data_IF_618340729844
#
_entry.id   IF_618340729844
#
_cell.length_a   1.000
_cell.length_b   1.000
_cell.length_c   1.000
_cell.angle_alpha   90.00
_cell.angle_beta   90.00
_cell.angle_gamma   90.00
#
_symmetry.space_group_name_H-M   'P 1'
#
loop_
_entity.id
_entity.type
_entity.pdbx_description
1 polymer ?
#
# COMPACT_ATOMS: atom_id res chain seq x y z
N UNK A 1 -13.17 -78.38 -18.28
CA UNK A 1 -13.83 -77.02 -17.18
C UNK A 1 -12.85 -75.75 -16.79
N UNK A 2 -12.60 -74.56 -17.18
CA UNK A 2 -11.74 -73.48 -17.57
C UNK A 2 -12.42 -72.46 -16.69
N UNK A 3 -12.23 -71.94 -15.74
CA UNK A 3 -12.87 -70.78 -15.18
C UNK A 3 -12.02 -69.59 -15.29
N UNK A 4 -12.60 -68.82 -16.48
CA UNK A 4 -11.89 -66.73 -16.72
C UNK A 4 -12.32 -65.92 -15.43
N UNK A 5 -11.18 -65.84 -14.99
CA UNK A 5 -11.12 -64.84 -14.22
C UNK A 5 -10.91 -63.47 -15.33
N UNK A 6 -12.19 -62.72 -15.04
CA UNK A 6 -11.90 -61.51 -15.80
C UNK A 6 -11.70 -60.29 -14.76
N UNK A 7 -10.72 -60.16 -14.98
CA UNK A 7 -10.13 -58.75 -14.14
C UNK A 7 -10.59 -57.17 -14.54
N UNK A 8 -11.08 -57.01 -13.84
CA UNK A 8 -11.68 -55.80 -14.29
C UNK A 8 -10.76 -54.36 -13.77
N UNK A 9 -9.64 -54.07 -14.83
CA UNK A 9 -8.91 -53.05 -14.61
C UNK A 9 -9.80 -51.90 -14.75
N UNK A 10 -10.05 -51.10 -13.43
CA UNK A 10 -10.94 -49.63 -13.58
C UNK A 10 -8.97 -49.07 -13.54
N UNK A 11 -9.45 -48.05 -14.68
CA UNK A 11 -8.22 -47.00 -14.49
C UNK A 11 -8.62 -46.11 -13.54
N UNK A 12 -8.12 -45.51 -12.62
CA UNK A 12 -8.26 -44.14 -12.02
C UNK A 12 -7.55 -43.50 -12.83
N UNK A 13 -9.06 -42.61 -13.08
CA UNK A 13 -8.70 -41.11 -13.76
C UNK A 13 -8.30 -39.99 -12.72
N UNK A 14 -6.98 -39.92 -12.18
CA UNK A 14 -6.51 -38.91 -11.21
C UNK A 14 -6.78 -37.55 -12.32
N UNK A 15 -8.09 -36.83 -12.27
CA UNK A 15 -8.48 -35.60 -12.10
C UNK A 15 -7.38 -35.01 -11.61
N UNK A 16 -6.42 -34.57 -12.34
CA UNK A 16 -5.19 -33.49 -11.70
C UNK A 16 -6.80 -32.14 -12.02
N UNK A 17 -6.99 -31.82 -11.15
CA UNK A 17 -7.92 -30.50 -11.53
C UNK A 17 -6.91 -29.44 -11.29
N UNK A 18 -6.12 -28.61 -12.48
CA UNK A 18 -5.21 -27.36 -11.84
C UNK A 18 -6.17 -26.59 -11.69
N UNK A 19 -6.21 -26.32 -10.49
CA UNK A 19 -6.68 -25.65 -10.00
C UNK A 19 -5.72 -23.70 -10.23
N UNK A 20 -6.96 -23.41 -11.39
CA UNK A 20 -6.74 -22.02 -12.31
C UNK A 20 -6.88 -21.09 -11.12
N UNK A 21 -6.03 -20.84 -10.46
CA UNK A 21 -5.96 -19.49 -9.05
C UNK A 21 -6.12 -18.28 -9.92
N UNK A 22 -6.51 -17.88 -10.71
CA UNK A 22 -6.56 -16.64 -11.19
C UNK A 22 -7.76 -16.09 -9.66
N UNK A 23 -6.78 -15.94 -8.83
CA UNK A 23 -6.67 -15.03 -7.49
C UNK A 23 -7.41 -13.52 -8.54
N UNK A 24 -8.67 -12.95 -8.62
CA UNK A 24 -8.96 -12.05 -8.69
C UNK A 24 -8.35 -11.28 -7.39
N UNK A 25 -7.45 -10.61 -7.51
CA UNK A 25 -7.10 -10.07 -5.95
C UNK A 25 -8.15 -9.18 -5.85
N UNK A 26 -9.17 -9.10 -4.92
CA UNK A 26 -10.17 -8.12 -4.88
C UNK A 26 -9.65 -6.83 -3.75
N UNK A 27 -9.68 -6.19 -5.13
CA UNK A 27 -9.64 -4.70 -4.42
C UNK A 27 -10.43 -4.20 -3.33
N UNK A 28 -10.60 -3.65 -2.42
CA UNK A 28 -11.14 -3.22 -1.07
C UNK A 28 -10.48 -2.02 -0.92
N UNK A 29 -11.43 -1.10 -0.19
CA UNK A 29 -10.96 0.54 0.57
C UNK A 29 -10.47 0.28 1.63
N UNK A 30 -9.20 0.31 1.86
CA UNK A 30 -8.59 0.46 3.17
C UNK A 30 -8.71 1.91 3.78
N UNK A 31 -8.50 1.79 5.27
CA UNK A 31 -8.98 3.21 5.72
C UNK A 31 -7.73 3.14 6.89
N UNK A 32 -6.90 4.25 6.48
CA UNK A 32 -5.97 4.27 7.39
C UNK A 32 -5.77 5.22 8.07
N UNK A 33 -5.78 5.37 9.90
CA UNK A 33 -5.74 6.59 10.61
C UNK A 33 -4.52 6.85 11.01
N UNK A 34 -4.15 8.12 10.45
CA UNK A 34 -2.83 9.28 10.52
C UNK A 34 -3.30 9.68 11.97
N UNK A 35 -1.98 10.52 12.42
CA UNK A 35 -2.36 11.31 13.05
C UNK A 35 -3.14 12.40 13.29
N UNK A 36 -3.65 13.18 12.01
CA UNK A 36 -4.35 14.11 11.60
C UNK A 36 -5.37 14.22 10.37
N UNK A 37 -5.00 12.95 9.78
CA UNK A 37 -5.90 12.53 8.89
C UNK A 37 -6.29 10.85 8.76
N UNK A 38 -7.17 10.92 8.07
CA UNK A 38 -7.36 9.78 7.59
C UNK A 38 -7.35 9.52 5.79
N UNK A 39 -6.54 8.30 5.50
CA UNK A 39 -6.30 8.17 3.95
C UNK A 39 -7.35 6.97 4.32
N UNK A 40 -8.31 7.44 2.84
CA UNK A 40 -8.83 6.14 2.12
C UNK A 40 -7.86 6.07 0.76
N UNK A 41 -7.89 4.52 0.38
CA UNK A 41 -7.25 3.98 -0.60
C UNK A 41 -7.45 2.75 -1.12
N UNK A 42 -8.10 2.51 -2.57
CA UNK A 42 -8.26 1.47 -2.75
C UNK A 42 -7.11 0.35 -3.30
N UNK A 43 -7.06 -0.95 -2.88
CA UNK A 43 -5.88 -1.53 -2.26
C UNK A 43 -6.08 -2.86 -2.56
N UNK A 44 -5.32 -4.09 -3.15
CA UNK A 44 -5.59 -5.40 -2.71
C UNK A 44 -5.21 -5.50 -2.15
N UNK A 45 -5.33 -6.53 -0.80
CA UNK A 45 -4.86 -6.95 0.53
C UNK A 45 -3.70 -7.23 0.39
N UNK A 46 -2.62 -6.54 1.32
CA UNK A 46 -1.16 -6.88 0.96
C UNK A 46 -0.62 -8.19 1.58
N UNK A 47 0.58 -8.50 1.42
CA UNK A 47 0.86 -9.41 1.63
C UNK A 47 1.43 -9.87 3.10
N UNK A 48 1.76 -8.04 3.67
CA UNK A 48 2.44 -7.59 5.03
C UNK A 48 1.90 -6.21 5.02
N UNK A 49 1.23 -6.03 6.24
CA UNK A 49 0.76 -4.71 6.91
C UNK A 49 1.64 -4.75 7.94
N UNK A 50 2.78 -3.39 8.07
CA UNK A 50 2.97 -2.83 9.84
C UNK A 50 3.05 -1.07 9.92
N UNK A 51 2.94 -0.77 11.23
CA UNK A 51 2.52 -0.14 11.67
C UNK A 51 4.49 0.73 12.56
N UNK A 52 4.31 1.69 12.04
CA UNK A 52 5.50 2.24 12.67
C UNK A 52 5.30 3.88 13.31
N UNK A 53 5.68 4.01 15.09
CA UNK A 53 4.98 5.50 15.45
C UNK A 53 6.30 6.17 16.04
N UNK A 54 6.72 7.42 15.60
CA UNK A 54 7.91 8.24 16.52
C UNK A 54 6.99 9.19 17.49
N UNK A 55 8.12 10.29 17.90
CA UNK A 55 7.34 11.58 18.69
C UNK A 55 6.42 12.60 17.71
N UNK A 56 7.49 12.32 16.50
CA UNK A 56 7.21 13.29 15.73
C UNK A 56 5.55 12.69 14.15
N UNK A 57 5.91 11.30 14.34
CA UNK A 57 4.81 10.67 13.11
C UNK A 57 4.25 9.30 12.84
N UNK A 58 3.73 9.08 12.29
CA UNK A 58 3.07 7.65 11.93
C UNK A 58 3.20 7.25 10.91
N UNK A 59 3.54 6.00 10.49
CA UNK A 59 4.01 5.72 9.50
C UNK A 59 2.99 4.18 9.18
N UNK A 60 2.85 3.69 7.93
CA UNK A 60 2.18 2.63 7.50
C UNK A 60 3.02 1.80 6.54
N UNK A 61 3.55 0.34 6.72
CA UNK A 61 3.75 -0.18 5.01
C UNK A 61 3.02 -0.79 4.83
N UNK A 62 2.57 -1.11 3.40
CA UNK A 62 2.19 -2.32 2.56
C UNK A 62 2.58 -2.96 1.92
N UNK A 63 3.51 -3.93 2.05
CA UNK A 63 4.17 -5.04 1.49
C UNK A 63 3.57 -5.89 0.67
N UNK A 64 3.85 -5.60 -0.99
CA UNK A 64 3.57 -6.93 -1.91
C UNK A 64 4.65 -7.44 -2.59
N UNK A 65 4.40 -8.74 -3.19
CA UNK A 65 5.40 -9.66 -3.83
C UNK A 65 6.02 -8.78 -4.91
N UNK A 66 5.09 -7.32 -5.18
CA UNK A 66 5.62 -6.60 -6.64
C UNK A 66 5.91 -5.15 -6.51
N UNK A 67 5.92 -4.97 -5.06
CA UNK A 67 6.42 -3.60 -4.18
C UNK A 67 5.63 -3.36 -3.08
N UNK A 68 5.61 -1.88 -3.04
CA UNK A 68 5.57 -1.41 -1.20
C UNK A 68 5.23 -0.15 -1.43
N UNK A 69 4.04 -0.01 -0.64
CA UNK A 69 3.21 1.21 -0.44
C UNK A 69 3.45 1.77 0.93
N UNK A 70 3.63 3.30 1.18
CA UNK A 70 3.88 3.53 2.05
C UNK A 70 3.29 5.10 2.78
N UNK A 71 2.18 5.20 3.69
CA UNK A 71 1.18 5.58 4.24
C UNK A 71 2.23 6.48 5.24
N UNK A 72 2.62 7.93 5.54
CA UNK A 72 2.82 8.98 6.45
C UNK A 72 2.70 9.69 6.73
N UNK A 73 2.42 10.54 7.93
CA UNK A 73 2.13 11.75 7.94
C UNK A 73 3.64 12.27 9.42
N UNK A 74 3.67 13.20 9.50
CA UNK A 74 4.41 14.10 10.14
C UNK A 74 5.84 13.53 9.62
N UNK A 75 6.44 13.63 10.61
CA UNK A 75 8.63 13.90 11.10
C UNK A 75 8.92 12.53 11.14
N UNK A 76 8.43 11.21 10.32
CA UNK A 76 8.80 9.80 10.91
C UNK A 76 10.10 9.74 9.74
N UNK A 77 10.61 8.65 9.99
CA UNK A 77 12.07 8.51 9.36
C UNK A 77 11.74 8.72 7.84
N UNK A 78 13.45 8.96 7.31
CA UNK A 78 13.66 9.65 5.99
C UNK A 78 13.89 7.54 5.64
N UNK A 79 13.25 7.85 4.32
CA UNK A 79 12.80 6.32 3.02
C UNK A 79 13.51 7.17 2.19
N UNK A 80 14.49 6.01 1.85
CA UNK A 80 15.28 6.05 0.52
C UNK A 80 14.48 6.81 -0.71
N UNK A 81 13.52 6.30 -0.84
CA UNK A 81 12.55 7.24 -1.77
C UNK A 81 12.42 8.63 -1.95
N UNK A 82 12.78 9.13 -0.57
CA UNK A 82 12.99 10.62 -0.67
C UNK A 82 13.75 11.39 -1.62
N UNK A 83 14.98 10.68 -1.46
CA UNK A 83 16.11 11.07 -2.06
C UNK A 83 16.29 10.84 -3.47
N UNK A 84 15.37 10.41 -4.41
CA UNK A 84 14.83 9.99 -5.88
C UNK A 84 14.65 11.01 -6.37
N UNK A 85 15.90 11.39 -7.61
CA UNK A 85 15.48 12.71 -8.60
C UNK A 85 14.44 12.43 -9.17
N UNK A 86 13.49 13.18 -9.09
CA UNK A 86 12.02 13.57 -10.11
C UNK A 86 12.27 13.06 -11.63
N UNK A 87 11.81 12.40 -12.04
CA UNK A 87 12.07 12.68 -13.80
C UNK A 87 10.66 13.43 -13.93
N UNK A 88 9.57 13.76 -13.25
CA UNK A 88 8.16 14.64 -13.68
C UNK A 88 7.63 14.37 -12.26
N UNK A 89 6.89 15.81 -12.39
CA UNK A 89 5.93 16.30 -11.07
C UNK A 89 4.73 16.86 -11.67
N UNK A 90 3.54 16.78 -10.92
CA UNK A 90 2.18 17.01 -11.27
C UNK A 90 1.70 17.93 -9.72
N UNK A 91 1.27 19.32 -10.00
CA UNK A 91 1.23 20.38 -9.06
C UNK A 91 -0.53 20.77 -8.92
N UNK A 92 -1.47 20.26 -8.16
CA UNK A 92 -2.58 20.57 -7.91
C UNK A 92 -3.07 21.67 -6.61
N UNK A 93 -3.83 22.42 -6.58
CA UNK A 93 -4.04 23.00 -5.69
C UNK A 93 -3.94 22.53 -3.93
N UNK A 94 -4.31 21.11 -3.84
CA UNK A 94 -4.46 20.48 -2.86
C UNK A 94 -3.29 19.39 -2.50
N UNK A 95 -2.66 19.11 -3.64
CA UNK A 95 -1.72 18.17 -3.46
C UNK A 95 -0.28 18.05 -4.77
N UNK A 96 0.41 17.03 -4.17
CA UNK A 96 1.67 17.56 -5.35
C UNK A 96 1.75 16.06 -5.59
N UNK A 97 2.47 15.80 -6.86
CA UNK A 97 2.65 14.40 -7.00
C UNK A 97 4.05 14.59 -7.98
N UNK A 98 5.02 13.34 -8.05
CA UNK A 98 5.93 13.20 -8.20
C UNK A 98 6.69 12.05 -8.13
N UNK A 99 7.14 11.90 -9.98
CA UNK A 99 7.46 9.97 -10.10
C UNK A 99 8.67 9.85 -11.03
N UNK A 100 9.27 8.96 -10.83
CA UNK A 100 10.74 8.82 -11.37
C UNK A 100 10.61 6.81 -11.71
N UNK A 101 11.70 7.47 -11.68
CA UNK A 101 12.74 5.39 -12.29
C UNK A 101 13.70 5.55 -11.05
N UNK A 102 14.18 4.46 -10.60
CA UNK A 102 15.28 4.35 -10.01
C UNK A 102 15.94 3.03 -10.30
N UNK A 103 17.13 2.36 -10.90
CA UNK A 103 17.79 1.39 -11.12
C UNK A 103 16.34 0.39 -12.28
N UNK A 104 15.70 1.03 -13.36
CA UNK A 104 14.61 0.13 -13.83
C UNK A 104 13.31 -0.18 -12.61
N UNK A 105 13.08 0.31 -11.67
CA UNK A 105 12.31 0.20 -10.50
C UNK A 105 11.30 1.95 -10.28
N UNK A 106 10.42 1.12 -11.04
CA UNK A 106 8.92 2.73 -10.53
C UNK A 106 8.97 3.13 -9.30
N UNK A 107 8.87 4.32 -8.98
CA UNK A 107 8.52 4.74 -7.73
C UNK A 107 7.40 6.36 -8.50
N UNK A 108 6.46 6.44 -7.27
CA UNK A 108 5.74 7.49 -7.54
C UNK A 108 5.40 8.08 -6.02
N UNK A 109 5.49 9.36 -5.09
CA UNK A 109 5.03 10.49 -4.02
C UNK A 109 3.91 11.12 -4.35
N UNK A 110 3.15 10.78 -3.81
CA UNK A 110 1.37 11.75 -3.31
C UNK A 110 1.41 12.70 -2.40
N UNK A 111 1.44 13.83 -2.04
CA UNK A 111 2.19 14.83 -0.89
C UNK A 111 0.82 15.67 -0.79
N UNK A 112 0.25 15.78 0.00
CA UNK A 112 -0.41 16.61 0.76
C UNK A 112 -0.71 17.09 2.09
N UNK A 113 -0.19 18.48 2.11
CA UNK A 113 0.03 18.88 3.75
C UNK A 113 1.38 18.12 4.43
N UNK A 114 0.62 17.80 5.46
CA UNK A 114 1.64 16.50 6.38
C UNK A 114 1.87 15.18 6.27
N UNK A 115 0.76 14.79 5.02
CA UNK A 115 0.86 13.51 4.30
C UNK A 115 1.06 13.01 3.37
N UNK A 116 2.29 11.99 3.09
CA UNK A 116 2.79 11.65 2.35
C UNK A 116 1.97 10.06 1.92
N UNK A 117 2.26 9.84 0.38
CA UNK A 117 1.95 8.09 0.32
C UNK A 117 2.54 8.12 -1.02
N UNK A 118 3.66 7.16 -1.09
CA UNK A 118 3.94 6.86 -1.97
C UNK A 118 4.51 5.15 -2.23
N UNK A 119 4.79 4.68 -3.49
CA UNK A 119 4.73 3.02 -3.55
C UNK A 119 6.13 3.20 -4.38
N UNK A 120 7.10 2.55 -4.40
CA UNK A 120 8.36 2.27 -4.30
C UNK A 120 9.29 1.05 -5.25
N UNK A 121 9.74 0.76 -5.59
CA UNK A 121 10.36 -0.99 -5.78
C UNK A 121 9.46 -1.39 -7.10
N UNK A 122 8.81 -1.00 -7.90
CA UNK A 122 7.66 -1.20 -8.48
C UNK A 122 8.18 -1.85 -10.00
N UNK A 123 7.96 -2.70 -10.78
CA UNK A 123 8.41 -3.16 -12.03
C UNK A 123 7.41 -2.71 -12.89
N UNK A 124 8.12 -2.58 -13.97
CA UNK A 124 7.39 -1.74 -15.43
C UNK A 124 5.86 -2.33 -15.54
N UNK A 125 6.07 -3.95 -15.08
CA UNK A 125 4.15 -4.76 -15.42
C UNK A 125 3.32 -4.36 -14.23
N UNK A 126 3.91 -3.59 -13.14
CA UNK A 126 2.83 -3.53 -11.98
C UNK A 126 2.96 -2.30 -11.58
N UNK A 127 3.47 -1.16 -12.78
CA UNK A 127 3.58 -0.05 -12.37
C UNK A 127 2.14 0.77 -12.70
N UNK A 128 0.97 0.04 -13.56
CA UNK A 128 -0.56 0.76 -13.85
C UNK A 128 -1.43 0.69 -12.39
N UNK A 129 -1.16 -0.77 -11.75
CA UNK A 129 -1.83 -1.03 -10.69
C UNK A 129 -1.56 -0.11 -9.43
N UNK A 130 -0.04 0.09 -9.21
CA UNK A 130 0.29 1.12 -8.26
C UNK A 130 -0.16 2.64 -8.70
N UNK A 131 -0.06 3.09 -9.76
CA UNK A 131 -0.85 4.28 -10.26
C UNK A 131 -1.88 4.59 -9.88
N UNK A 132 -2.82 3.31 -10.12
CA UNK A 132 -4.28 3.47 -9.93
C UNK A 132 -4.48 3.30 -8.63
N UNK A 133 -3.53 3.06 -7.83
CA UNK A 133 -3.72 2.91 -6.42
C UNK A 133 -3.59 4.48 -5.60
N UNK A 134 -2.47 4.79 -5.69
CA UNK A 134 -2.45 6.23 -6.16
C UNK A 134 -3.58 7.71 -6.62
N UNK A 135 -4.10 7.01 -7.66
CA UNK A 135 -5.21 8.00 -8.22
C UNK A 135 -6.72 8.04 -6.78
N UNK A 136 -6.45 6.75 -6.20
CA UNK A 136 -7.66 6.27 -5.48
C UNK A 136 -7.81 6.75 -4.10
N UNK A 137 -6.38 7.53 -3.89
CA UNK A 137 -6.44 8.29 -2.65
C UNK A 137 -7.36 9.27 -2.14
N UNK A 138 -7.87 9.48 -1.42
CA UNK A 138 -9.04 10.18 -0.98
C UNK A 138 -8.41 10.80 0.74
N UNK A 139 -8.05 11.66 1.22
CA UNK A 139 -8.19 12.65 2.01
C UNK A 139 -8.73 13.05 3.27
N UNK A 140 -8.84 12.71 4.33
CA UNK A 140 -10.16 13.55 5.59
C UNK A 140 -9.00 13.61 6.24
N UNK A 141 -9.15 15.06 6.66
CA UNK A 141 -8.93 15.73 7.93
C UNK A 141 -9.61 15.22 9.34
N UNK A 142 -8.48 14.60 10.30
CA UNK A 142 -9.27 14.24 11.96
C UNK A 142 -9.31 15.71 12.52
N UNK A 143 -10.16 16.13 13.05
CA UNK A 143 -10.41 17.18 14.16
C UNK A 143 -10.13 16.37 15.36
N UNK A 144 -9.33 16.53 15.49
CA UNK A 144 -8.69 16.29 17.83
C UNK A 144 -8.80 17.44 18.22
N UNK A 145 -9.89 17.79 18.95
CA UNK A 145 -10.22 19.14 19.97
C UNK A 145 -8.44 19.29 20.43
N UNK A 146 -7.61 20.31 20.67
CA UNK A 146 -6.74 20.75 20.48
C UNK A 146 -6.86 20.38 22.21
N UNK A 147 -5.67 19.81 23.13
CA UNK A 147 -5.26 19.37 24.32
C UNK A 147 -5.54 20.54 24.97
N UNK A 148 -6.15 21.17 26.02
CA UNK A 148 -6.34 22.32 26.93
C UNK A 148 -4.80 22.55 27.13
N UNK A 149 -4.46 23.78 26.64
CA UNK A 149 -2.52 23.89 27.31
C UNK A 149 -2.87 24.14 28.70
N UNK A 150 -1.61 23.03 28.91
CA UNK A 150 -1.48 23.59 30.56
C UNK A 150 -1.16 25.19 30.89
N UNK A 151 -2.59 25.41 31.17
CA UNK A 151 -2.00 26.93 31.86
C UNK A 151 -1.50 27.03 33.13
N UNK A 152 0.00 26.25 33.03
CA UNK A 152 0.59 26.61 34.15
C UNK A 152 1.21 27.81 34.35
N UNK A 153 0.41 28.91 34.35
CA UNK A 153 0.62 30.19 34.48
C UNK A 153 1.16 30.17 36.17
N UNK A 154 2.75 30.27 36.20
CA UNK A 154 2.92 30.74 37.70
C UNK A 154 2.68 32.16 37.74
N UNK A 155 1.81 32.15 38.76
CA UNK A 155 1.50 32.95 39.94
C UNK A 155 2.73 33.38 40.68
N UNK A 156 3.50 34.39 39.68
CA UNK A 156 4.89 35.56 41.33
C UNK A 156 3.85 35.91 42.39
#
# INVERSE_FOLDING_TARGET
MAKIIISLLIPLLVSCSVLNRNAHSSVSTMCIDLLYARVAVDVPTPDNFRKGISEGGVCYASTYHDGTIIFNEGSFARFDVEDYKPLGSEHRKKYSIYWGNEKGKFWKKYISGNVRVYYYNVNKESKKKYDDIIKSIRIRKLWRPKSPESSNGLRK
#
